data_IF_751858799910
#
_entry.id   IF_751858799910
#
_cell.length_a   1.000
_cell.length_b   1.000
_cell.length_c   1.000
_cell.angle_alpha   90.00
_cell.angle_beta   90.00
_cell.angle_gamma   90.00
#
_symmetry.space_group_name_H-M   'P 1'
#
loop_
_entity.id
_entity.type
_entity.pdbx_description
1 polymer ?
#
# COMPACT_ATOMS: atom_id res chain seq x y z
N UNK A 1 -42.01 -3.20 -19.73
CA UNK A 1 -40.57 -3.48 -20.64
C UNK A 1 -39.48 -2.50 -19.36
N UNK A 2 -39.80 -2.44 -17.77
CA UNK A 2 -39.28 -1.38 -17.20
C UNK A 2 -38.49 -2.39 -15.68
N UNK A 3 -39.09 -3.73 -15.19
CA UNK A 3 -38.64 -4.11 -14.12
C UNK A 3 -37.09 -4.84 -14.64
N UNK A 4 -37.11 -5.25 -15.61
CA UNK A 4 -35.72 -6.00 -16.40
C UNK A 4 -34.86 -5.19 -16.40
N UNK A 5 -35.13 -4.09 -16.86
CA UNK A 5 -33.95 -3.06 -17.14
C UNK A 5 -33.77 -2.39 -15.43
N UNK A 6 -34.72 -2.05 -14.78
CA UNK A 6 -33.98 -1.50 -13.11
C UNK A 6 -33.31 -3.02 -12.77
N UNK A 7 -34.02 -4.45 -12.87
CA UNK A 7 -32.46 -5.04 -12.45
C UNK A 7 -31.42 -4.75 -12.99
N UNK A 8 -31.31 -5.12 -14.33
CA UNK A 8 -29.55 -5.00 -14.64
C UNK A 8 -29.12 -3.85 -14.36
N UNK A 9 -29.70 -2.57 -14.13
CA UNK A 9 -29.39 -1.83 -13.35
C UNK A 9 -28.33 -1.78 -11.98
N UNK A 10 -29.48 -2.36 -10.86
CA UNK A 10 -29.22 -2.19 -9.98
C UNK A 10 -27.87 -4.01 -9.56
N UNK A 11 -28.59 -4.89 -10.58
CA UNK A 11 -27.33 -5.47 -10.83
C UNK A 11 -25.33 -4.88 -11.08
N UNK A 12 -25.45 -4.22 -11.99
CA UNK A 12 -24.70 -3.60 -12.49
C UNK A 12 -23.98 -2.70 -11.52
N UNK A 13 -25.01 -1.62 -11.28
CA UNK A 13 -24.40 -0.61 -9.86
C UNK A 13 -23.66 -1.58 -8.51
N UNK A 14 -24.05 -3.14 -8.10
CA UNK A 14 -23.70 -4.18 -7.55
C UNK A 14 -22.54 -4.05 -7.42
N UNK A 15 -22.49 -4.72 -9.02
CA UNK A 15 -20.69 -5.26 -9.03
C UNK A 15 -19.82 -4.25 -9.35
N UNK A 16 -20.15 -2.63 -9.88
CA UNK A 16 -19.27 -2.16 -10.14
C UNK A 16 -18.99 -1.38 -8.53
N UNK A 17 -19.83 -0.98 -7.62
CA UNK A 17 -19.46 -0.91 -6.32
C UNK A 17 -18.50 -2.09 -5.68
N UNK A 18 -19.04 -3.34 -5.74
CA UNK A 18 -18.10 -4.47 -5.24
C UNK A 18 -16.69 -4.47 -5.62
N UNK A 19 -16.60 -4.35 -6.92
CA UNK A 19 -15.10 -4.01 -7.55
C UNK A 19 -14.27 -3.05 -7.32
N UNK A 20 -15.01 -1.61 -7.49
CA UNK A 20 -14.24 -0.39 -6.51
C UNK A 20 -14.06 -0.29 -5.20
N UNK A 21 -14.52 -1.17 -4.61
CA UNK A 21 -14.18 -1.48 -3.14
C UNK A 21 -12.97 -2.56 -3.05
N UNK A 22 -13.14 -3.72 -4.00
CA UNK A 22 -11.77 -4.67 -3.52
C UNK A 22 -10.61 -3.78 -3.97
N UNK A 23 -10.90 -3.06 -5.24
CA UNK A 23 -9.73 -2.09 -5.99
C UNK A 23 -9.03 -1.03 -4.70
N UNK A 24 -9.88 -0.39 -4.11
CA UNK A 24 -9.45 0.51 -2.89
C UNK A 24 -8.83 -0.69 -1.73
N UNK A 25 -9.49 -1.54 -1.25
CA UNK A 25 -8.81 -2.54 -0.04
C UNK A 25 -7.46 -2.69 -0.80
N UNK A 26 -7.73 -3.63 -1.88
CA UNK A 26 -6.01 -4.60 -2.37
C UNK A 26 -5.48 -3.37 -2.30
N UNK A 27 -4.95 -1.75 -2.84
CA UNK A 27 -4.25 -0.58 -2.97
C UNK A 27 -4.24 -0.22 -1.80
N UNK A 28 -4.90 0.01 -0.58
CA UNK A 28 -4.50 -0.05 0.45
C UNK A 28 -3.57 -1.25 1.26
N UNK A 29 -4.09 -2.23 1.37
CA UNK A 29 -3.29 -3.66 1.38
C UNK A 29 -1.33 -3.59 0.87
N UNK A 30 -1.58 -2.98 -0.33
CA UNK A 30 -0.52 -3.01 -1.18
C UNK A 30 0.75 -1.99 -0.96
N UNK A 31 0.06 -0.49 -0.49
CA UNK A 31 1.19 0.35 -0.23
C UNK A 31 1.48 0.37 1.26
N UNK A 32 0.63 -0.62 2.03
CA UNK A 32 0.87 -0.96 3.83
C UNK A 32 2.20 -2.13 3.60
N UNK A 33 1.99 -2.75 2.90
CA UNK A 33 2.83 -4.04 2.80
C UNK A 33 4.58 -3.50 2.37
N UNK A 34 4.20 -2.53 1.26
CA UNK A 34 5.60 -1.81 0.53
C UNK A 34 6.21 -0.97 1.50
N UNK A 35 4.98 -0.35 2.80
CA UNK A 35 5.93 0.36 3.41
C UNK A 35 6.37 -0.64 4.56
N UNK A 36 5.41 -1.55 4.96
CA UNK A 36 6.36 -2.23 5.97
C UNK A 36 7.68 -3.03 5.84
N UNK A 37 7.43 -3.19 3.98
CA UNK A 37 8.75 -4.54 3.64
C UNK A 37 10.10 -3.26 3.33
N UNK A 38 9.56 -2.01 3.40
CA UNK A 38 10.45 -0.91 3.34
C UNK A 38 10.77 -1.18 4.95
N UNK A 39 10.45 -0.27 5.92
CA UNK A 39 11.04 -0.64 7.08
C UNK A 39 12.26 -1.45 7.56
N UNK A 40 11.62 -2.75 7.52
CA UNK A 40 11.94 -4.04 7.72
C UNK A 40 13.24 -4.43 7.16
N UNK A 41 13.29 -3.82 5.68
CA UNK A 41 15.17 -3.86 4.89
C UNK A 41 16.06 -2.75 5.77
N UNK A 42 15.40 -1.56 6.24
CA UNK A 42 16.30 -0.33 6.66
C UNK A 42 16.26 -1.19 7.90
N UNK A 43 15.78 -1.18 8.96
CA UNK A 43 16.10 -1.87 10.37
C UNK A 43 16.77 -3.15 10.16
N UNK A 44 17.05 -4.00 9.31
CA UNK A 44 17.96 -4.78 9.61
C UNK A 44 19.28 -4.12 8.84
N UNK A 45 19.35 -3.63 7.81
CA UNK A 45 20.48 -2.79 7.19
C UNK A 45 21.22 -2.11 8.36
N UNK A 46 20.37 -1.48 9.41
CA UNK A 46 20.74 -0.81 10.82
C UNK A 46 21.83 -1.76 11.34
N UNK A 47 21.72 -2.87 11.24
CA UNK A 47 22.11 -3.92 12.91
C UNK A 47 22.79 -4.34 11.98
N UNK A 48 23.52 -4.07 10.63
CA UNK A 48 24.82 -4.40 10.01
C UNK A 48 25.75 -3.74 10.20
N UNK A 49 26.92 -4.57 10.07
CA UNK A 49 28.33 -3.45 11.12
C UNK A 49 29.13 -2.36 9.41
N UNK A 50 28.40 -2.64 8.19
CA UNK A 50 29.11 -2.28 7.07
C UNK A 50 28.07 -1.74 6.29
N UNK A 51 27.47 -0.28 5.91
CA UNK A 51 26.18 0.25 6.05
C UNK A 51 25.39 0.06 4.14
N UNK A 52 26.69 -0.22 3.64
CA UNK A 52 26.80 0.01 2.28
C UNK A 52 26.65 -1.40 1.20
N UNK A 53 27.51 -2.41 1.66
CA UNK A 53 27.32 -3.43 1.08
C UNK A 53 26.21 -4.51 2.02
N UNK A 54 26.18 -4.07 3.30
CA UNK A 54 25.12 -5.25 3.83
C UNK A 54 23.31 -4.83 3.19
N UNK A 55 23.26 -3.60 3.07
CA UNK A 55 21.92 -2.95 2.15
C UNK A 55 22.10 -3.69 0.79
N UNK A 56 23.09 -4.32 -0.10
CA UNK A 56 23.04 -4.64 -0.98
C UNK A 56 22.26 -5.96 -1.33
N UNK A 57 23.11 -6.86 -0.30
CA UNK A 57 22.51 -8.08 0.44
C UNK A 57 21.10 -8.63 0.73
N UNK A 58 20.93 -7.87 1.38
CA UNK A 58 19.92 -7.98 2.03
C UNK A 58 18.59 -7.84 0.69
N UNK A 59 18.83 -6.74 -0.20
CA UNK A 59 17.91 -6.46 -1.57
C UNK A 59 17.66 -8.00 -2.11
N UNK A 60 19.33 -8.59 -2.55
CA UNK A 60 19.33 -9.23 -3.28
C UNK A 60 18.91 -10.71 -2.91
N UNK A 61 18.85 -11.00 -1.39
CA UNK A 61 18.61 -11.94 -0.79
C UNK A 61 16.75 -12.02 -0.24
N UNK A 62 16.83 -10.76 -0.35
CA UNK A 62 15.20 -10.79 -0.02
C UNK A 62 14.01 -10.97 -1.39
N UNK A 63 15.05 -10.37 -2.43
CA UNK A 63 14.15 -10.88 -3.87
C UNK A 63 13.88 -11.68 -4.17
N UNK A 64 15.40 -13.02 -4.46
CA UNK A 64 15.42 -14.06 -4.49
C UNK A 64 14.24 -14.94 -3.69
N UNK A 65 14.30 -15.01 -2.21
CA UNK A 65 13.49 -15.75 -1.65
C UNK A 65 11.87 -15.38 -1.71
N UNK A 66 11.30 -13.84 -1.91
CA UNK A 66 10.17 -13.78 -2.07
C UNK A 66 9.95 -13.46 -3.66
N UNK A 67 10.67 -13.56 -4.54
CA UNK A 67 9.83 -13.74 -5.85
C UNK A 67 9.81 -15.17 -6.19
N UNK A 68 10.74 -16.21 -4.96
CA UNK A 68 10.29 -18.01 -5.15
C UNK A 68 9.20 -17.94 -4.85
N UNK A 69 8.91 -17.61 -3.72
CA UNK A 69 7.51 -17.68 -2.78
C UNK A 69 6.53 -17.76 -3.32
N UNK A 70 6.78 -15.96 -3.90
CA UNK A 70 5.27 -15.49 -4.09
C UNK A 70 5.24 -14.73 -5.32
N UNK A 71 5.74 -15.15 -6.03
CA UNK A 71 6.10 -14.97 -7.53
C UNK A 71 6.42 -13.44 -8.27
N UNK A 72 5.54 -12.42 -8.98
CA UNK A 72 6.03 -11.54 -9.61
C UNK A 72 5.82 -10.31 -8.84
N UNK A 73 6.29 -9.31 -8.69
CA UNK A 73 6.21 -8.12 -7.40
C UNK A 73 7.19 -7.90 -6.16
N UNK A 74 8.27 -9.13 -6.54
CA UNK A 74 9.00 -8.87 -5.50
C UNK A 74 11.27 -8.75 -5.93
N UNK A 75 11.11 -8.48 -7.09
CA UNK A 75 12.39 -8.45 -7.85
C UNK A 75 12.96 -6.79 -7.08
N UNK A 76 14.33 -7.10 -7.10
CA UNK A 76 15.35 -6.58 -6.41
C UNK A 76 14.94 -4.76 -6.90
N UNK A 77 14.46 -4.68 -7.96
CA UNK A 77 14.19 -3.09 -7.74
C UNK A 77 12.89 -2.75 -7.64
N UNK A 78 11.77 -3.74 -7.52
CA UNK A 78 10.66 -3.23 -6.35
C UNK A 78 10.91 -3.17 -4.84
N UNK A 79 11.76 -3.98 -4.75
CA UNK A 79 12.13 -3.80 -2.95
C UNK A 79 13.23 -2.71 -2.95
N UNK A 80 14.27 -2.18 -3.59
CA UNK A 80 14.57 -1.02 -3.99
C UNK A 80 13.34 0.02 -3.47
N UNK A 81 12.33 -0.03 -4.31
CA UNK A 81 11.71 1.07 -4.37
C UNK A 81 10.86 0.90 -3.01
N UNK A 82 10.32 0.20 -2.63
CA UNK A 82 9.59 -0.48 -1.19
C UNK A 82 10.73 0.62 0.21
N UNK A 83 11.87 0.17 -0.25
CA UNK A 83 12.74 0.62 0.68
C UNK A 83 12.92 2.23 0.70
N UNK A 84 12.55 2.83 -0.65
CA UNK A 84 12.65 4.02 -1.09
C UNK A 84 11.65 4.58 -0.26
N UNK A 85 10.67 4.36 -0.48
CA UNK A 85 9.23 4.82 -0.47
C UNK A 85 9.28 4.46 1.32
N UNK A 86 9.86 3.59 2.23
CA UNK A 86 9.55 4.00 3.74
C UNK A 86 10.69 5.07 4.12
N UNK A 87 11.79 5.21 3.75
CA UNK A 87 12.55 6.37 3.71
C UNK A 87 12.29 7.90 3.58
N UNK A 88 11.07 7.53 2.39
CA UNK A 88 10.32 9.24 1.94
C UNK A 88 9.48 9.63 2.82
N UNK A 89 8.46 8.42 3.56
CA UNK A 89 7.71 8.38 4.34
C UNK A 89 7.35 7.95 5.33
N UNK A 90 8.91 7.73 5.98
CA UNK A 90 8.45 7.56 7.47
C UNK A 90 8.66 8.57 8.27
N UNK A 91 8.44 9.92 8.41
CA UNK A 91 7.49 10.87 9.09
C UNK A 91 5.93 10.73 9.54
N UNK A 92 5.65 10.18 8.63
CA UNK A 92 4.34 9.78 8.53
C UNK A 92 3.49 8.72 8.83
N UNK A 93 4.49 8.15 9.53
CA UNK A 93 3.92 6.55 10.11
C UNK A 93 2.44 6.29 11.00
N UNK A 94 2.74 7.96 11.78
CA UNK A 94 1.71 7.87 12.33
C UNK A 94 0.24 8.04 12.09
N UNK A 95 0.11 8.50 10.63
CA UNK A 95 -0.94 8.59 10.15
C UNK A 95 -1.37 6.91 9.40
N UNK A 96 -0.64 6.53 8.95
CA UNK A 96 -0.40 4.98 8.33
C UNK A 96 -1.09 4.30 9.50
N UNK A 97 0.02 3.82 10.57
CA UNK A 97 -0.80 3.12 11.51
C UNK A 97 -1.82 3.29 12.50
N UNK A 98 -2.25 4.44 12.45
CA UNK A 98 -3.75 4.52 12.95
C UNK A 98 -4.84 4.04 11.70
N UNK A 99 -4.42 3.92 10.79
CA UNK A 99 -5.51 3.24 9.81
C UNK A 99 -6.21 2.34 9.85
N UNK A 100 -6.98 1.56 9.42
CA UNK A 100 -7.76 0.15 9.49
C UNK A 100 -6.49 -0.61 9.49
N UNK A 101 -5.86 -0.72 8.56
CA UNK A 101 -4.79 -1.80 8.12
C UNK A 101 -3.61 -1.86 8.87
N UNK A 102 -3.21 -0.56 9.58
CA UNK A 102 -1.92 -0.48 10.60
C UNK A 102 -2.25 -2.42 11.82
N UNK A 103 -3.33 -2.33 11.80
CA UNK A 103 -4.14 -3.01 13.14
C UNK A 103 -3.99 -4.65 12.63
N UNK A 104 -3.56 -5.27 10.85
CA UNK A 104 -3.11 -6.25 9.99
C UNK A 104 -1.57 -6.73 10.96
N UNK A 105 -0.68 -5.44 10.87
CA UNK A 105 0.43 -5.73 11.30
C UNK A 105 0.65 -5.93 13.19
N UNK A 106 -0.40 -6.17 14.10
CA UNK A 106 -0.69 -6.38 15.30
C UNK A 106 -1.29 -7.87 15.22
N UNK A 107 -0.56 -8.83 14.76
CA UNK A 107 -0.76 -10.29 15.17
C UNK A 107 -0.39 -10.49 16.54
N UNK A 108 -1.38 -10.38 17.38
CA UNK A 108 -1.78 -11.31 18.37
C UNK A 108 -1.62 -12.63 18.16
N UNK A 109 -0.65 -13.21 18.51
CA UNK A 109 -0.52 -14.82 18.72
C UNK A 109 -1.54 -14.69 20.09
N UNK A 110 -2.70 -15.03 20.12
CA UNK A 110 -3.76 -15.98 20.89
C UNK A 110 -4.91 -15.89 20.70
N UNK A 111 -5.83 -16.83 19.89
CA UNK A 111 -7.25 -17.00 20.08
C UNK A 111 -7.54 -17.04 18.55
N UNK A 112 -8.52 -17.98 18.74
CA UNK A 112 -9.22 -18.32 17.25
C UNK A 112 -10.44 -16.92 16.67
N UNK A 113 -9.24 -15.97 16.07
CA UNK A 113 -10.05 -14.43 15.43
C UNK A 113 -10.33 -15.14 14.09
N UNK A 114 -11.50 -15.52 13.28
CA UNK A 114 -12.06 -15.48 12.46
C UNK A 114 -11.28 -14.51 11.28
N UNK A 115 -10.78 -14.89 10.24
CA UNK A 115 -9.84 -14.71 9.36
C UNK A 115 -9.88 -12.85 9.07
N UNK A 116 -9.15 -11.75 9.01
CA UNK A 116 -8.84 -10.32 8.90
C UNK A 116 -10.02 -10.03 7.90
N UNK A 117 -9.53 -10.96 6.85
CA UNK A 117 -10.17 -9.93 5.67
C UNK A 117 -11.67 -9.77 5.37
N UNK A 118 -12.54 -10.62 6.21
CA UNK A 118 -14.09 -10.19 6.77
C UNK A 118 -14.25 -9.17 7.35
N UNK A 119 -13.41 -8.29 8.71
CA UNK A 119 -13.45 -7.43 9.05
C UNK A 119 -12.65 -6.30 8.94
N UNK A 120 -11.97 -6.02 7.36
CA UNK A 120 -11.35 -5.04 6.92
C UNK A 120 -12.31 -4.08 6.57
N UNK A 121 -12.64 -2.71 7.86
CA UNK A 121 -12.88 -1.69 7.76
C UNK A 121 -11.89 -0.62 7.51
N UNK A 122 -11.79 -0.65 6.60
CA UNK A 122 -10.50 0.06 5.95
C UNK A 122 -11.34 1.47 5.81
N UNK A 123 -11.38 2.43 7.16
CA UNK A 123 -11.99 3.82 7.00
C UNK A 123 -11.19 4.34 6.04
N UNK A 124 -12.10 4.46 4.93
CA UNK A 124 -11.38 4.47 3.42
C UNK A 124 -11.41 6.41 3.60
N UNK A 125 -12.40 7.18 4.29
CA UNK A 125 -11.93 8.38 4.68
C UNK A 125 -10.94 9.08 4.97
N UNK A 126 -10.49 8.22 6.36
CA UNK A 126 -9.51 8.19 7.18
C UNK A 126 -7.91 7.82 6.72
N UNK A 127 -7.77 6.47 5.04
CA UNK A 127 -6.72 6.22 5.24
C UNK A 127 -5.94 7.16 4.46
N UNK A 128 -4.22 7.13 4.65
CA UNK A 128 -3.84 8.34 4.62
C UNK A 128 -3.08 8.15 3.36
N UNK A 129 -3.14 6.83 2.37
CA UNK A 129 -2.92 6.43 0.96
C UNK A 129 -4.35 6.35 -0.02
N UNK A 130 -4.44 7.15 -0.45
CA UNK A 130 -5.55 7.52 -1.38
C UNK A 130 -4.98 7.45 -2.75
N UNK A 131 -3.77 6.84 -3.18
CA UNK A 131 -3.73 6.30 -4.35
C UNK A 131 -2.84 5.09 -4.50
N UNK A 132 -3.18 4.13 -5.43
CA UNK A 132 -2.05 3.20 -5.98
C UNK A 132 -0.72 3.04 -5.54
N UNK A 133 -0.24 1.98 -5.23
CA UNK A 133 1.20 1.78 -5.26
C UNK A 133 2.15 1.94 -6.57
N UNK A 134 1.54 1.57 -7.62
CA UNK A 134 2.37 2.29 -9.25
C UNK A 134 2.46 4.00 -8.73
N UNK A 135 1.59 4.58 -8.55
CA UNK A 135 1.14 5.83 -8.51
C UNK A 135 2.59 6.61 -7.47
N UNK A 136 2.31 5.83 -6.34
CA UNK A 136 3.85 5.71 -5.46
C UNK A 136 4.95 5.97 -6.21
N UNK A 137 5.02 4.62 -6.97
CA UNK A 137 6.24 5.11 -7.75
C UNK A 137 6.60 5.81 -8.46
N UNK A 138 5.38 6.52 -9.12
CA UNK A 138 6.11 7.80 -10.11
C UNK A 138 6.00 8.56 -9.31
N UNK A 139 5.63 8.97 -8.13
CA UNK A 139 5.87 10.23 -6.96
C UNK A 139 7.47 10.25 -6.49
N UNK A 140 7.75 8.93 -6.38
CA UNK A 140 9.26 8.78 -5.94
C UNK A 140 10.31 9.07 -6.92
N UNK A 141 9.81 9.32 -8.26
CA UNK A 141 10.91 10.02 -9.21
C UNK A 141 11.02 11.37 -9.51
N UNK A 142 9.45 12.06 -8.78
CA UNK A 142 9.70 13.92 -8.26
C UNK A 142 10.62 14.24 -7.02
N UNK A 143 11.52 14.73 -7.26
CA UNK A 143 13.00 15.28 -6.77
C UNK A 143 12.49 16.01 -5.99
N UNK A 144 11.42 17.24 -5.89
CA UNK A 144 11.24 18.19 -5.14
C UNK A 144 10.27 17.61 -4.29
N UNK A 145 10.24 17.98 -2.83
CA UNK A 145 9.48 17.68 -1.93
C UNK A 145 7.64 18.33 -2.12
N UNK A 146 7.73 20.03 -2.44
CA UNK A 146 7.28 20.18 -2.69
C UNK A 146 6.45 20.09 -3.87
N UNK A 147 6.60 20.08 -4.69
CA UNK A 147 6.23 19.52 -6.22
C UNK A 147 5.49 18.03 -5.83
N UNK A 148 6.27 17.06 -5.41
CA UNK A 148 5.73 15.65 -5.26
C UNK A 148 4.90 15.84 -4.12
N UNK A 149 4.53 16.74 -3.27
CA UNK A 149 3.64 17.01 -1.96
C UNK A 149 2.08 17.28 -3.17
N UNK A 150 2.02 18.05 -4.22
CA UNK A 150 1.13 18.70 -4.77
C UNK A 150 0.72 17.89 -5.72
N UNK A 151 1.85 16.77 -6.66
CA UNK A 151 1.11 16.35 -7.35
C UNK A 151 0.54 14.99 -6.64
N UNK A 152 0.42 14.55 -5.42
CA UNK A 152 -0.07 13.92 -4.50
C UNK A 152 -1.63 14.53 -3.65
N UNK A 153 -1.37 15.77 -3.66
CA UNK A 153 -2.57 16.03 -3.51
C UNK A 153 -4.07 16.24 -4.98
N UNK A 154 -2.99 16.80 -6.10
CA UNK A 154 -3.89 16.93 -7.12
C UNK A 154 -4.30 15.64 -7.86
N UNK A 155 -3.72 15.02 -7.95
CA UNK A 155 -4.30 13.19 -8.02
C UNK A 155 -5.01 12.33 -7.24
N UNK A 156 -5.16 13.14 -6.19
CA UNK A 156 -5.93 12.41 -5.26
C UNK A 156 -7.06 12.18 -5.44
N UNK A 157 -8.03 11.28 -5.32
CA UNK A 157 -9.92 11.62 -6.45
C UNK A 157 -10.56 12.12 -4.82
N UNK A 158 -9.33 12.26 -3.58
CA UNK A 158 -10.63 13.30 -2.97
C UNK A 158 -10.98 14.82 -3.25
N UNK A 159 -10.19 14.99 -4.47
CA UNK A 159 -9.91 16.41 -4.76
C UNK A 159 -10.29 16.36 -5.98
N UNK A 160 -11.52 16.41 -6.62
CA UNK A 160 -12.14 16.89 -7.48
C UNK A 160 -13.04 18.48 -7.07
N UNK A 161 -12.90 19.78 -6.73
CA UNK A 161 -13.18 21.12 -6.68
C UNK A 161 -14.75 20.53 -7.45
N UNK A 162 -15.65 20.74 -7.60
CA UNK A 162 -16.56 20.82 -8.35
C UNK A 162 -16.38 22.30 -9.15
N UNK A 163 -16.27 22.34 -10.66
CA UNK A 163 -16.06 23.24 -11.28
C UNK A 163 -17.30 23.51 -11.88
#
# INVERSE_FOLDING_TARGET
MNEFTELFKKSKALIDNARSSMGVVVNAVTVYTSYLLGKYMIEEEQQGSERAQYGARVLDSLSVYLTSKYGRGFSRSNLAGMRKFYLTYKDRESQIVQSGIGQLGTMQENGIVQSPIGQLTVDHQNFPFKLSWTHYQVLMTIEDPAERSFVRITRSPVFHPAL
#
